data_IF_027433419490
#
_entry.id   IF_027433419490
#
_cell.length_a   1.000
_cell.length_b   1.000
_cell.length_c   1.000
_cell.angle_alpha   90.00
_cell.angle_beta   90.00
_cell.angle_gamma   90.00
#
_symmetry.space_group_name_H-M   'P 1'
#
loop_
_entity.id
_entity.type
_entity.pdbx_description
1 polymer ?
#
# COMPACT_ATOMS: atom_id res chain seq x y z
N UNK A 1 5.55 25.11 1.73
CA UNK A 1 4.26 24.48 1.52
C UNK A 1 4.44 22.91 1.06
N UNK A 2 3.40 21.57 1.34
CA UNK A 2 3.42 20.38 1.09
C UNK A 2 3.65 21.05 -0.76
N UNK A 3 4.06 19.74 -1.30
CA UNK A 3 4.13 19.28 -2.84
C UNK A 3 2.03 19.49 -3.24
N UNK A 4 1.69 19.26 -4.24
CA UNK A 4 0.44 19.49 -4.16
C UNK A 4 -0.07 17.54 -4.51
N UNK A 5 1.04 17.32 -5.35
CA UNK A 5 1.48 15.97 -5.82
C UNK A 5 1.08 14.79 -4.54
N UNK A 6 1.81 15.31 -2.98
CA UNK A 6 1.49 14.72 -2.03
C UNK A 6 0.68 14.49 -1.44
N UNK A 7 -0.62 16.07 -1.71
CA UNK A 7 -1.93 15.72 -1.42
C UNK A 7 -2.82 15.22 -1.66
N UNK A 8 -2.71 15.33 -3.04
CA UNK A 8 -3.58 14.31 -3.98
C UNK A 8 -3.16 13.16 -3.61
N UNK A 9 -2.43 12.60 -3.87
CA UNK A 9 -2.11 11.29 -3.10
C UNK A 9 -2.30 10.09 -2.30
N UNK A 10 -2.38 11.45 -1.06
CA UNK A 10 -2.54 11.15 0.38
C UNK A 10 -3.82 11.39 0.88
N UNK A 11 -4.85 12.03 0.13
CA UNK A 11 -6.14 12.06 0.01
C UNK A 11 -6.77 10.65 -1.10
N UNK A 12 -6.34 10.44 -2.01
CA UNK A 12 -6.56 9.22 -3.06
C UNK A 12 -6.39 7.91 -2.43
N UNK A 13 -5.55 8.15 -1.37
CA UNK A 13 -5.40 7.07 0.13
C UNK A 13 -5.85 6.54 1.07
N UNK A 14 -6.63 7.92 1.29
CA UNK A 14 -7.63 8.22 2.27
C UNK A 14 -9.38 7.78 1.75
N UNK A 15 -9.62 7.64 0.67
CA UNK A 15 -10.95 7.46 -0.01
C UNK A 15 -10.34 5.94 -0.69
N UNK A 16 -9.68 5.70 -0.97
CA UNK A 16 -9.43 4.05 -1.46
C UNK A 16 -9.95 3.23 0.10
N UNK A 17 -9.16 3.20 0.78
CA UNK A 17 -9.42 2.92 2.12
C UNK A 17 -10.53 2.66 2.54
N UNK A 18 -11.65 3.86 2.30
CA UNK A 18 -12.92 4.04 2.70
C UNK A 18 -13.93 3.26 1.94
N UNK A 19 -13.12 1.90 1.01
CA UNK A 19 -13.80 1.48 -0.17
C UNK A 19 -14.38 2.70 -1.35
N UNK A 20 -14.00 4.11 -1.44
CA UNK A 20 -14.72 5.08 -2.66
C UNK A 20 -13.62 4.99 -3.68
N UNK A 21 -14.23 5.21 -4.52
CA UNK A 21 -13.86 5.28 -6.18
C UNK A 21 -13.05 6.79 -5.64
N UNK A 22 -11.74 6.81 -7.00
CA UNK A 22 -10.61 7.68 -7.38
C UNK A 22 -10.29 7.64 -8.64
N UNK A 23 -10.09 8.72 -8.86
CA UNK A 23 -9.84 8.74 -11.02
C UNK A 23 -8.33 9.29 -10.86
N UNK A 24 -7.38 7.81 -11.45
CA UNK A 24 -6.33 8.10 -11.77
C UNK A 24 -6.22 8.65 -13.26
N UNK A 25 -5.64 9.91 -13.37
CA UNK A 25 -4.97 9.72 -14.53
C UNK A 25 -3.27 9.76 -14.84
N UNK A 26 -3.29 8.82 -16.22
CA UNK A 26 -2.39 8.31 -16.68
C UNK A 26 -1.31 9.28 -18.11
N UNK A 27 -0.58 8.83 -18.52
CA UNK A 27 0.07 9.22 -19.64
C UNK A 27 -1.08 9.47 -21.14
N UNK A 28 -0.91 10.44 -22.12
CA UNK A 28 -1.51 10.46 -23.16
C UNK A 28 -3.33 10.80 -23.21
N UNK A 29 -3.57 11.26 -21.86
CA UNK A 29 -4.63 11.24 -21.84
C UNK A 29 -6.09 10.10 -21.28
N UNK A 30 -5.26 8.96 -20.67
CA UNK A 30 -6.11 8.21 -20.65
C UNK A 30 -6.54 8.26 -19.11
N UNK A 31 -7.54 8.41 -18.74
CA UNK A 31 -7.79 8.05 -17.08
C UNK A 31 -8.74 6.69 -16.76
N UNK A 32 -8.62 6.46 -15.45
CA UNK A 32 -9.49 5.30 -14.83
C UNK A 32 -10.21 5.33 -13.89
N UNK A 33 -11.10 5.29 -13.65
CA UNK A 33 -11.81 4.59 -12.08
C UNK A 33 -11.00 3.85 -11.23
N UNK A 34 -10.80 3.88 -10.26
CA UNK A 34 -10.11 3.10 -9.01
C UNK A 34 -10.97 2.44 -8.19
N UNK A 35 -11.06 1.59 -7.63
CA UNK A 35 -11.83 1.28 -6.11
C UNK A 35 -10.71 -0.25 -5.55
N UNK A 36 -10.58 -0.38 -4.27
CA UNK A 36 -9.78 -1.40 -3.75
C UNK A 36 -10.94 -2.31 -3.95
N UNK A 37 -10.47 -3.83 -4.44
CA UNK A 37 -10.74 -4.67 -4.95
C UNK A 37 -11.77 -5.51 -3.63
N UNK A 38 -10.95 -5.45 -2.61
CA UNK A 38 -11.53 -5.76 -0.87
C UNK A 38 -12.60 -5.41 -0.84
N UNK A 39 -12.84 -4.11 -0.83
CA UNK A 39 -13.58 -3.32 -0.54
C UNK A 39 -15.25 -3.01 -1.90
N UNK A 40 -15.15 -3.54 -2.80
CA UNK A 40 -15.66 -3.78 -3.55
C UNK A 40 -17.25 -4.07 -3.32
N UNK A 41 -18.44 -3.39 -3.72
CA UNK A 41 -19.71 -4.06 -3.53
C UNK A 41 -20.34 -4.50 -4.84
N UNK A 42 -21.56 -5.20 -4.80
CA UNK A 42 -22.64 -4.91 -6.28
C UNK A 42 -22.71 -3.57 -6.95
N UNK A 43 -23.48 -2.60 -5.55
CA UNK A 43 -24.06 -1.37 -5.96
C UNK A 43 -22.36 -0.01 -6.61
N UNK A 44 -21.50 -0.37 -5.85
CA UNK A 44 -20.10 0.25 -6.52
C UNK A 44 -19.70 -0.13 -7.77
N UNK A 45 -19.91 -1.81 -7.95
CA UNK A 45 -19.68 -2.01 -9.73
C UNK A 45 -20.37 -1.25 -10.39
N UNK A 46 -22.08 -0.92 -10.29
CA UNK A 46 -22.93 -0.49 -10.96
C UNK A 46 -23.09 1.14 -11.18
N UNK A 47 -22.59 1.33 -10.01
CA UNK A 47 -22.21 2.82 -10.11
C UNK A 47 -21.02 3.33 -11.13
N UNK A 48 -19.90 2.46 -10.68
CA UNK A 48 -18.63 2.22 -11.61
C UNK A 48 -18.65 2.60 -13.09
N UNK A 49 -19.55 1.14 -13.61
CA UNK A 49 -20.48 1.45 -15.15
C UNK A 49 -21.20 2.65 -14.72
N UNK A 50 -21.24 3.04 -14.64
CA UNK A 50 -22.74 4.13 -14.79
C UNK A 50 -21.66 5.52 -15.04
N UNK A 51 -20.64 5.57 -14.18
CA UNK A 51 -19.77 6.50 -14.17
C UNK A 51 -18.86 7.15 -15.28
N UNK A 52 -18.39 5.54 -15.35
CA UNK A 52 -17.02 5.68 -16.55
C UNK A 52 -17.66 5.50 -17.73
N UNK A 53 -18.95 4.68 -18.28
CA UNK A 53 -19.82 4.35 -19.30
C UNK A 53 -18.61 3.04 -20.01
N UNK A 54 -17.84 2.47 -19.09
CA UNK A 54 -17.30 0.94 -19.63
C UNK A 54 -17.55 -0.27 -18.34
N UNK A 55 -17.16 -1.42 -19.01
CA UNK A 55 -16.84 -2.25 -18.17
C UNK A 55 -15.52 -2.51 -17.32
N UNK A 56 -15.80 -2.74 -15.90
CA UNK A 56 -14.73 -2.84 -15.13
C UNK A 56 -13.88 -3.97 -15.07
N UNK A 57 -13.10 -4.00 -14.85
CA UNK A 57 -11.99 -4.89 -15.12
C UNK A 57 -11.04 -5.40 -13.63
N UNK A 58 -11.00 -6.21 -13.31
CA UNK A 58 -9.89 -6.80 -11.95
C UNK A 58 -8.72 -6.69 -12.69
N UNK A 59 -8.00 -5.67 -11.81
CA UNK A 59 -6.27 -5.75 -11.81
C UNK A 59 -5.56 -5.77 -10.89
N UNK A 60 -4.94 -7.85 -10.98
CA UNK A 60 -4.14 -7.90 -9.50
C UNK A 60 -2.84 -7.96 -10.28
N UNK A 61 -1.78 -8.60 -9.66
CA UNK A 61 -0.34 -8.58 -9.64
C UNK A 61 -0.28 -9.64 -10.25
N UNK A 62 0.90 -10.03 -11.33
CA UNK A 62 1.14 -11.04 -12.01
C UNK A 62 1.40 -12.36 -10.88
N UNK A 63 2.17 -12.63 -9.95
CA UNK A 63 1.94 -13.29 -8.84
C UNK A 63 0.73 -14.08 -8.31
N UNK A 64 -0.17 -13.06 -8.10
CA UNK A 64 -1.71 -13.46 -7.75
C UNK A 64 -2.32 -14.26 -9.04
N UNK A 65 -2.10 -13.58 -10.09
CA UNK A 65 -2.83 -14.20 -11.29
C UNK A 65 -1.85 -15.61 -11.31
N UNK A 66 -0.44 -15.68 -11.11
CA UNK A 66 -0.29 -17.11 -11.53
C UNK A 66 -0.36 -17.91 -10.67
N UNK A 67 -0.60 -17.72 -9.03
CA UNK A 67 -1.02 -18.25 -7.77
C UNK A 67 -2.97 -19.16 -8.17
N UNK A 68 -3.64 -18.05 -9.33
CA UNK A 68 -5.28 -18.43 -9.35
C UNK A 68 -4.62 -19.62 -10.62
N UNK A 69 -2.96 -19.89 -11.09
CA UNK A 69 -3.57 -20.39 -12.40
C UNK A 69 -3.79 -19.88 -14.03
N UNK A 70 -3.94 -18.43 -13.61
CA UNK A 70 -5.10 -17.19 -14.92
C UNK A 70 -3.40 -17.34 -15.74
N UNK A 71 -2.28 -16.96 -15.45
CA UNK A 71 -1.10 -16.42 -15.94
C UNK A 71 0.42 -16.72 -15.84
N UNK A 72 1.12 -17.04 -16.91
CA UNK A 72 2.50 -17.23 -16.40
C UNK A 72 3.02 -16.11 -15.77
N UNK A 73 3.94 -15.97 -15.07
CA UNK A 73 4.79 -14.26 -14.28
C UNK A 73 5.34 -13.57 -15.06
N UNK A 74 4.73 -13.35 -16.54
CA UNK A 74 5.05 -12.52 -17.12
C UNK A 74 4.34 -11.11 -16.73
N UNK A 75 5.14 -9.76 -16.50
CA UNK A 75 4.58 -8.74 -16.62
C UNK A 75 4.56 -8.30 -15.01
N UNK A 76 4.20 -7.65 -14.75
CA UNK A 76 3.76 -6.47 -13.23
C UNK A 76 2.43 -7.10 -13.00
N UNK A 77 1.46 -7.01 -14.09
CA UNK A 77 -0.24 -6.69 -13.39
C UNK A 77 -0.97 -7.19 -14.52
N UNK A 78 -1.99 -7.80 -14.50
CA UNK A 78 -2.97 -8.63 -15.51
C UNK A 78 -4.08 -8.32 -15.42
N UNK A 79 -4.86 -7.65 -15.82
CA UNK A 79 -6.25 -7.51 -16.00
C UNK A 79 -7.16 -8.96 -16.25
N UNK A 80 -7.79 -8.95 -15.84
CA UNK A 80 -9.36 -10.07 -15.40
C UNK A 80 -10.25 -9.39 -16.03
N UNK A 81 -10.85 -9.93 -16.80
CA UNK A 81 -12.53 -9.87 -17.16
C UNK A 81 -13.56 -10.87 -17.43
N UNK A 82 -14.73 -10.94 -16.80
CA UNK A 82 -16.01 -11.97 -17.46
C UNK A 82 -16.60 -11.29 -18.40
N UNK A 83 -16.52 -10.00 -19.00
CA UNK A 83 -17.87 -9.14 -18.55
C UNK A 83 -18.46 -8.76 -17.86
N UNK A 84 -19.84 -9.05 -17.75
CA UNK A 84 -21.04 -8.70 -17.14
C UNK A 84 -21.29 -9.93 -16.17
N UNK A 85 -20.39 -10.84 -16.15
CA UNK A 85 -20.39 -12.06 -15.13
C UNK A 85 -18.87 -11.58 -13.97
N UNK A 86 -18.39 -10.66 -13.91
CA UNK A 86 -17.41 -9.97 -13.06
C UNK A 86 -18.19 -9.33 -11.59
N UNK A 87 -18.49 -10.32 -10.82
CA UNK A 87 -19.33 -10.02 -9.35
C UNK A 87 -18.55 -9.50 -8.86
N UNK A 88 -19.17 -8.50 -7.96
CA UNK A 88 -18.21 -7.88 -6.47
C UNK A 88 -17.69 -9.41 -5.19
N UNK A 89 -18.58 -10.79 -5.30
CA UNK A 89 -18.17 -10.98 -4.66
C UNK A 89 -16.84 -11.88 -5.55
N UNK A 90 -17.12 -12.58 -6.59
CA UNK A 90 -15.81 -13.18 -7.40
C UNK A 90 -14.86 -12.17 -7.58
N UNK A 91 -14.47 -10.70 -7.21
CA UNK A 91 -13.68 -9.77 -7.14
C UNK A 91 -12.84 -10.02 -6.01
N UNK A 92 -13.75 -10.09 -5.06
CA UNK A 92 -12.80 -9.95 -3.15
C UNK A 92 -12.12 -11.59 -3.26
N UNK A 93 -12.89 -12.61 -3.98
CA UNK A 93 -12.33 -14.06 -3.75
C UNK A 93 -11.20 -13.92 -4.89
N UNK A 94 -11.32 -13.86 -5.69
CA UNK A 94 -10.04 -13.48 -6.46
C UNK A 94 -8.43 -12.85 -5.84
N UNK A 95 -9.57 -11.44 -6.00
CA UNK A 95 -8.19 -10.44 -4.62
C UNK A 95 -7.67 -11.10 -3.65
N UNK A 96 -8.12 -11.66 -2.51
CA UNK A 96 -7.86 -12.55 -1.42
C UNK A 96 -7.25 -13.62 -1.39
N UNK A 97 -5.88 -13.89 -1.15
CA UNK A 97 -4.80 -15.05 -0.69
C UNK A 97 -5.26 -15.75 -0.13
N UNK A 98 -6.17 -15.56 0.68
CA UNK A 98 -6.89 -16.35 1.77
C UNK A 98 -7.93 -17.18 1.84
N UNK A 99 -9.02 -16.46 0.63
CA UNK A 99 -10.12 -17.14 -0.08
C UNK A 99 -9.71 -18.47 -0.34
N UNK A 100 -10.92 -19.56 -0.20
CA UNK A 100 -10.81 -20.79 -0.62
C UNK A 100 -11.73 -21.13 -1.90
N UNK A 101 -11.13 -21.69 -2.65
CA UNK A 101 -11.15 -22.28 -4.12
C UNK A 101 -12.32 -20.65 -4.80
N UNK A 102 -11.40 -19.89 -5.28
CA UNK A 102 -11.65 -19.05 -5.92
C UNK A 102 -12.24 -19.02 -7.21
N UNK A 103 -12.09 -19.70 -7.61
CA UNK A 103 -12.76 -20.24 -8.84
C UNK A 103 -12.91 -21.59 -9.30
N UNK A 104 -14.62 -21.30 -9.65
CA UNK A 104 -14.86 -22.46 -10.43
C UNK A 104 -14.27 -23.27 -11.75
N UNK A 105 -14.44 -24.31 -12.41
CA UNK A 105 -14.71 -24.85 -13.81
C UNK A 105 -14.76 -23.55 -14.97
N UNK A 106 -16.01 -23.13 -14.26
CA UNK A 106 -16.71 -22.25 -14.94
C UNK A 106 -16.83 -20.78 -15.47
N UNK A 107 -16.01 -20.27 -13.99
CA UNK A 107 -15.35 -19.17 -13.51
C UNK A 107 -14.57 -18.95 -14.58
N UNK A 108 -13.39 -19.62 -14.13
CA UNK A 108 -12.16 -20.19 -15.04
C UNK A 108 -12.07 -20.03 -16.87
N UNK A 109 -13.27 -20.98 -17.20
CA UNK A 109 -13.31 -20.54 -18.68
C UNK A 109 -14.28 -19.19 -19.19
N UNK A 110 -14.60 -18.68 -18.18
CA UNK A 110 -15.41 -17.08 -18.71
C UNK A 110 -14.53 -16.10 -18.52
N UNK A 111 -13.66 -16.54 -17.46
CA UNK A 111 -12.00 -15.22 -17.10
C UNK A 111 -11.65 -14.87 -18.90
N UNK A 112 -11.30 -13.67 -19.03
CA UNK A 112 -11.03 -13.23 -20.34
C UNK A 112 -9.16 -12.86 -19.59
N UNK A 113 -8.40 -12.76 -19.74
CA UNK A 113 -7.23 -12.50 -18.97
C UNK A 113 -6.28 -12.09 -19.90
N UNK A 114 -6.03 -10.52 -19.80
CA UNK A 114 -5.53 -9.33 -20.53
C UNK A 114 -3.78 -9.46 -19.99
N UNK A 115 -3.03 -10.02 -20.29
CA UNK A 115 -1.67 -9.48 -19.30
C UNK A 115 -1.60 -8.38 -20.53
N UNK A 116 -1.30 -7.49 -19.94
CA UNK A 116 -0.39 -6.03 -19.94
C UNK A 116 0.80 -5.51 -19.79
N UNK A 117 1.58 -6.03 -20.73
CA UNK A 117 3.00 -5.32 -20.84
C UNK A 117 2.87 -4.16 -20.26
N UNK A 118 3.11 -3.55 -18.96
CA UNK A 118 3.60 -2.10 -18.57
C UNK A 118 4.27 -1.64 -19.06
N UNK A 119 4.34 0.07 -19.51
CA UNK A 119 4.90 1.18 -19.38
C UNK A 119 5.20 1.76 -18.40
N UNK A 120 6.09 1.85 -17.64
CA UNK A 120 6.36 2.64 -16.25
C UNK A 120 5.58 2.99 -15.78
N UNK A 121 4.36 3.66 -16.51
CA UNK A 121 3.42 4.85 -16.23
C UNK A 121 1.52 4.69 -16.71
N UNK A 122 1.52 3.16 -16.44
CA UNK A 122 0.36 2.90 -17.04
C UNK A 122 -0.21 3.03 -15.57
N UNK A 123 -2.11 2.97 -15.90
CA UNK A 123 -3.11 3.67 -14.68
C UNK A 123 -3.23 2.46 -14.03
N UNK A 124 -3.35 1.43 -14.15
CA UNK A 124 -3.42 -0.03 -13.89
C UNK A 124 -2.66 -0.50 -12.40
N UNK A 125 -0.90 0.00 -13.41
CA UNK A 125 -0.10 0.05 -12.28
C UNK A 125 0.19 1.18 -11.08
N UNK A 126 -0.48 1.95 -11.25
CA UNK A 126 -0.39 3.26 -10.73
C UNK A 126 -1.25 2.74 -9.49
N UNK A 127 -2.46 2.23 -9.97
CA UNK A 127 -3.85 2.15 -8.85
C UNK A 127 -3.42 1.12 -8.41
N UNK A 128 -2.70 -0.13 -8.76
CA UNK A 128 -2.21 -1.02 -7.49
C UNK A 128 -0.87 -0.92 -6.70
N UNK A 129 -0.24 0.46 -6.98
CA UNK A 129 0.47 1.06 -6.45
C UNK A 129 -0.13 1.72 -5.51
N UNK A 130 -0.87 2.93 -5.91
CA UNK A 130 -1.99 2.99 -4.84
C UNK A 130 -2.87 2.27 -3.81
N UNK A 131 -3.21 1.09 -3.86
CA UNK A 131 -3.52 0.08 -2.95
C UNK A 131 -2.86 -0.40 -2.25
N UNK A 132 -1.40 -0.70 -2.85
CA UNK A 132 -0.59 -1.10 -1.66
C UNK A 132 -0.21 -0.07 -0.63
N UNK A 133 0.16 1.51 -1.44
CA UNK A 133 0.55 3.06 -0.41
C UNK A 133 -0.62 2.62 0.53
N UNK A 134 -2.05 2.54 0.13
CA UNK A 134 -3.03 2.18 1.51
C UNK A 134 -3.22 1.30 2.44
N UNK A 135 -1.87 0.43 2.15
CA UNK A 135 -1.93 -0.81 2.60
C UNK A 135 -3.43 -1.73 2.76
N UNK A 136 -3.80 -2.05 1.20
CA UNK A 136 -4.47 -2.67 1.42
C UNK A 136 -4.18 -3.48 0.20
N UNK A 137 -4.88 -5.05 -0.02
CA UNK A 137 -4.14 -6.09 -0.96
C UNK A 137 -3.92 -5.20 -2.09
N UNK A 138 -3.23 -5.95 -2.63
CA UNK A 138 -2.66 -5.59 -4.44
C UNK A 138 -3.37 -5.97 -5.69
N UNK A 139 -4.44 -5.32 -5.09
CA UNK A 139 -5.70 -5.81 -5.97
C UNK A 139 -6.73 -4.61 -6.31
N UNK A 140 -6.70 -3.94 -7.56
CA UNK A 140 -8.16 -3.22 -7.73
C UNK A 140 -8.99 -3.43 -8.40
N UNK A 141 -10.18 -2.74 -8.76
CA UNK A 141 -11.21 -2.69 -9.92
C UNK A 141 -11.22 -1.54 -10.53
N UNK A 142 -10.99 -1.65 -11.72
CA UNK A 142 -10.81 -0.20 -12.99
C UNK A 142 -11.45 -0.97 -13.90
N UNK A 143 -12.00 0.64 -14.33
CA UNK A 143 -12.70 1.11 -15.62
C UNK A 143 -12.05 2.37 -16.28
N UNK A 144 -12.28 2.17 -17.16
CA UNK A 144 -11.86 3.22 -18.37
C UNK A 144 -12.62 4.64 -18.08
N UNK A 145 -12.23 5.79 -18.52
CA UNK A 145 -13.59 6.69 -18.35
C UNK A 145 -13.76 7.21 -19.98
N UNK A 146 -14.87 6.68 -20.31
CA UNK A 146 -15.06 6.55 -21.50
C UNK A 146 -16.45 7.64 -21.86
N UNK A 147 -17.04 8.42 -20.78
CA UNK A 147 -17.82 9.60 -20.79
C UNK A 147 -17.13 10.40 -21.68
N UNK A 148 -18.63 10.69 -23.17
CA UNK A 148 -18.20 11.94 -23.81
C UNK A 148 -18.09 13.28 -23.28
N UNK A 149 -18.74 13.74 -22.37
CA UNK A 149 -18.63 14.46 -21.05
C UNK A 149 -16.97 15.00 -20.42
N UNK A 150 -16.22 13.99 -20.62
CA UNK A 150 -15.20 13.98 -19.78
C UNK A 150 -13.64 14.41 -20.31
N UNK A 151 -13.82 15.61 -21.25
CA UNK A 151 -12.74 16.22 -22.06
C UNK A 151 -11.92 17.22 -21.10
N UNK A 152 -12.95 17.72 -20.73
CA UNK A 152 -12.12 18.53 -19.57
C UNK A 152 -12.07 17.12 -18.10
N UNK A 153 -11.46 16.67 -17.35
CA UNK A 153 -11.18 15.34 -16.70
C UNK A 153 -11.75 16.01 -15.33
N UNK A 154 -10.87 17.02 -15.00
CA UNK A 154 -10.97 18.00 -13.52
C UNK A 154 -12.16 18.60 -13.34
N UNK A 155 -12.90 18.98 -14.09
CA UNK A 155 -14.31 19.33 -13.87
C UNK A 155 -15.16 17.69 -14.09
N UNK A 156 -14.96 17.11 -14.54
CA UNK A 156 -15.92 16.47 -14.55
C UNK A 156 -15.64 15.22 -13.31
N UNK A 157 -14.03 14.74 -12.94
CA UNK A 157 -14.22 14.48 -11.66
C UNK A 157 -14.53 15.41 -10.34
N UNK A 158 -14.86 15.93 -10.14
CA UNK A 158 -15.80 17.47 -9.30
C UNK A 158 -16.63 17.15 -9.71
N UNK A 159 -17.49 17.06 -10.58
CA UNK A 159 -18.81 16.77 -10.59
C UNK A 159 -19.02 15.56 -10.39
N UNK A 160 -18.77 14.38 -10.21
CA UNK A 160 -19.06 13.25 -10.32
C UNK A 160 -18.21 12.65 -7.94
N UNK A 161 -18.07 13.74 -7.90
CA UNK A 161 -17.74 13.95 -6.04
C UNK A 161 -16.25 12.85 -6.14
N UNK A 162 -15.47 12.92 -6.85
CA UNK A 162 -14.34 12.40 -7.37
C UNK A 162 -13.08 12.67 -7.25
N UNK A 163 -12.18 12.19 -6.36
CA UNK A 163 -10.60 12.73 -6.15
C UNK A 163 -9.75 12.05 -7.57
N UNK A 164 -9.19 13.68 -8.24
CA UNK A 164 -8.31 12.98 -9.27
C UNK A 164 -6.85 13.08 -9.00
N UNK A 165 -5.84 12.09 -9.22
CA UNK A 165 -4.79 12.19 -8.93
C UNK A 165 -3.98 11.11 -10.04
N UNK A 166 -3.19 12.34 -9.99
CA UNK A 166 -1.64 11.58 -11.63
C UNK A 166 -1.18 10.51 -11.49
N UNK A 167 -0.78 9.45 -12.42
CA UNK A 167 -0.37 8.20 -11.80
C UNK A 167 1.46 8.28 -11.39
N UNK A 168 2.12 9.09 -12.31
CA UNK A 168 3.08 9.59 -12.08
C UNK A 168 3.45 10.44 -10.49
N UNK A 169 2.92 10.87 -9.68
CA UNK A 169 2.47 11.64 -8.48
C UNK A 169 2.54 10.00 -7.79
N UNK A 170 1.56 9.44 -8.05
CA UNK A 170 1.40 7.79 -7.15
C UNK A 170 2.70 7.20 -7.35
N UNK A 171 3.47 7.10 -8.44
CA UNK A 171 5.06 6.17 -8.32
C UNK A 171 5.59 6.91 -7.58
N UNK A 172 5.61 8.77 -7.39
CA UNK A 172 6.72 9.00 -7.05
C UNK A 172 6.65 9.59 -5.09
N UNK A 173 5.43 8.92 -4.70
CA UNK A 173 5.00 8.89 -3.38
C UNK A 173 5.56 9.23 -2.39
N UNK A 174 6.10 7.38 -2.35
CA UNK A 174 7.45 7.35 -1.31
C UNK A 174 8.75 7.68 -1.25
N UNK A 175 9.20 8.07 -2.39
CA UNK A 175 10.40 8.68 -2.72
C UNK A 175 10.42 10.42 -2.04
N UNK A 176 9.41 10.88 -2.88
CA UNK A 176 9.31 12.06 -2.16
C UNK A 176 8.76 12.73 -0.85
N UNK A 177 7.73 11.81 0.24
CA UNK A 177 7.51 11.71 1.06
C UNK A 177 8.72 11.24 2.43
N UNK A 178 9.62 10.66 2.13
CA UNK A 178 10.38 10.54 2.88
C UNK A 178 11.11 11.50 2.69
N UNK A 179 11.55 12.72 1.94
CA UNK A 179 12.43 14.05 2.14
C UNK A 179 11.79 14.86 2.84
N UNK A 180 10.34 14.74 2.83
CA UNK A 180 9.95 15.40 3.88
C UNK A 180 9.87 15.48 5.56
N UNK A 181 10.21 14.57 6.13
CA UNK A 181 10.45 14.01 7.43
C UNK A 181 11.19 15.31 8.14
N UNK A 182 10.41 15.67 8.97
CA UNK A 182 10.73 16.93 10.25
C UNK A 182 11.09 16.24 11.59
N UNK A 183 12.22 16.61 12.22
CA UNK A 183 11.26 16.10 13.95
C UNK A 183 10.19 17.08 14.57
N UNK A 184 9.62 16.71 15.13
CA UNK A 184 8.29 17.34 15.76
C UNK A 184 8.35 16.94 17.63
N UNK A 185 9.30 16.37 17.60
CA UNK A 185 9.17 16.48 19.35
C UNK A 185 10.24 15.59 19.94
N UNK A 186 10.78 15.43 20.59
CA UNK A 186 11.86 14.64 21.86
C UNK A 186 11.60 14.38 22.77
N UNK A 187 11.88 13.85 23.52
CA UNK A 187 11.39 13.61 24.95
C UNK A 187 12.80 12.33 25.81
N UNK A 188 13.47 13.04 26.91
CA UNK A 188 13.96 12.01 27.47
C UNK A 188 13.08 10.50 27.96
N UNK A 189 13.15 9.03 27.54
CA UNK A 189 12.63 7.91 28.14
C UNK A 189 13.22 7.10 28.34
N UNK A 190 13.33 7.42 29.82
CA UNK A 190 14.81 6.01 30.47
C UNK A 190 14.34 4.69 29.67
N UNK A 191 14.98 4.28 29.77
CA UNK A 191 14.72 2.50 29.56
C UNK A 191 15.22 1.35 30.55
N UNK A 192 14.94 -0.05 30.66
CA UNK A 192 15.50 -0.35 31.71
C UNK A 192 16.67 -0.81 31.70
N UNK A 193 17.61 -1.40 31.00
CA UNK A 193 18.76 -1.60 30.26
C UNK A 193 19.59 0.05 29.80
N UNK A 194 19.62 1.21 29.81
CA UNK A 194 19.66 2.36 29.72
C UNK A 194 18.70 4.08 30.18
N UNK A 195 19.11 4.46 30.78
CA UNK A 195 18.87 5.50 31.27
C UNK A 195 19.31 6.99 30.37
N UNK A 196 19.87 6.85 30.24
CA UNK A 196 20.42 7.82 29.19
C UNK A 196 19.85 7.82 27.66
N UNK A 197 18.70 7.84 27.79
CA UNK A 197 17.95 7.80 26.24
C UNK A 197 17.00 8.88 25.90
N UNK A 198 16.83 9.33 24.52
CA UNK A 198 16.13 10.49 24.44
C UNK A 198 15.26 9.57 23.19
N UNK A 199 13.94 9.86 22.68
CA UNK A 199 13.14 9.22 21.72
C UNK A 199 13.21 10.90 21.14
N UNK A 200 13.54 10.99 19.91
CA UNK A 200 12.71 11.62 18.86
C UNK A 200 12.16 11.22 17.64
N UNK A 201 10.42 12.04 17.40
CA UNK A 201 9.64 11.37 16.63
C UNK A 201 10.06 12.70 15.53
N UNK A 202 9.79 12.19 14.10
CA UNK A 202 9.62 12.45 12.90
C UNK A 202 8.53 12.11 12.31
N UNK A 203 7.80 13.25 11.49
CA UNK A 203 6.50 13.21 11.16
C UNK A 203 6.72 14.05 9.74
N UNK A 204 5.96 13.13 8.18
CA UNK A 204 6.37 13.54 7.26
C UNK A 204 5.25 14.27 6.71
N UNK A 205 5.46 15.42 6.25
CA UNK A 205 4.65 17.10 6.09
C UNK A 205 3.35 16.39 5.48
N UNK A 206 2.97 15.97 5.04
CA UNK A 206 1.39 14.84 4.42
C UNK A 206 1.11 14.50 5.73
N UNK A 207 1.08 14.09 6.75
CA UNK A 207 0.71 14.03 8.15
C UNK A 207 0.81 12.35 8.48
N UNK A 208 1.48 11.70 7.23
CA UNK A 208 1.56 10.34 7.25
C UNK A 208 2.13 9.98 9.13
N UNK A 209 2.56 8.42 9.11
CA UNK A 209 2.84 7.51 10.29
C UNK A 209 4.17 8.50 10.62
N UNK A 210 4.37 8.29 12.06
CA UNK A 210 5.58 9.21 12.64
C UNK A 210 6.51 8.04 12.78
N UNK A 211 7.73 8.41 12.53
CA UNK A 211 9.18 7.61 12.76
C UNK A 211 9.96 8.09 13.39
N UNK A 212 10.76 7.11 14.74
CA UNK A 212 11.07 7.31 15.68
C UNK A 212 12.55 7.26 15.42
N UNK A 213 13.70 8.27 16.10
CA UNK A 213 14.63 8.22 16.75
C UNK A 213 14.88 7.82 18.36
N UNK A 214 15.66 6.52 18.64
CA UNK A 214 16.02 6.11 20.09
C UNK A 214 17.38 6.66 20.08
N UNK A 215 17.79 7.68 20.76
CA UNK A 215 19.12 7.67 20.66
C UNK A 215 19.55 7.64 22.11
N UNK A 216 20.67 6.24 22.07
CA UNK A 216 20.92 6.44 23.73
C UNK A 216 22.82 6.92 23.56
N UNK A 217 22.78 7.52 24.82
CA UNK A 217 23.96 7.59 24.85
C UNK A 217 23.88 9.78 24.20
N UNK A 218 25.45 9.49 24.19
CA UNK A 218 26.00 11.20 23.51
C UNK A 218 26.47 10.74 21.74
N UNK A 219 26.18 10.34 21.32
CA UNK A 219 26.86 9.90 19.62
C UNK A 219 27.55 11.16 19.08
N UNK A 220 28.66 11.06 18.93
CA UNK A 220 29.28 12.45 18.49
C UNK A 220 29.33 12.57 16.76
N UNK A 221 29.27 13.49 16.29
CA UNK A 221 28.66 13.65 14.88
C UNK A 221 29.99 13.54 14.08
N UNK A 222 31.46 13.64 14.85
CA UNK A 222 32.97 13.49 14.06
C UNK A 222 33.45 11.88 14.44
N UNK A 223 32.51 11.08 14.88
CA UNK A 223 33.26 9.52 14.93
C UNK A 223 32.29 8.70 14.27
N UNK A 224 32.13 7.65 13.99
CA UNK A 224 30.97 6.58 13.33
C UNK A 224 30.01 6.09 14.71
N UNK A 225 28.73 6.80 14.00
CA UNK A 225 27.94 6.27 14.56
C UNK A 225 27.13 4.67 14.74
N UNK A 226 27.11 4.13 16.16
CA UNK A 226 26.58 2.56 15.67
C UNK A 226 25.23 3.13 15.52
N UNK A 227 24.42 2.14 14.61
CA UNK A 227 22.79 2.61 14.09
C UNK A 227 22.46 1.59 13.63
N UNK A 228 21.37 0.64 13.93
CA UNK A 228 19.99 -0.18 13.57
C UNK A 228 18.92 0.67 13.11
N UNK A 229 18.65 0.12 12.11
CA UNK A 229 17.19 0.03 11.44
C UNK A 229 16.13 -0.92 11.88
N UNK A 230 14.99 -0.61 12.46
CA UNK A 230 14.11 -1.44 12.97
C UNK A 230 12.96 -1.53 12.55
N UNK A 231 12.21 -2.09 11.92
CA UNK A 231 10.93 -2.06 11.30
C UNK A 231 9.89 -2.64 12.41
N UNK A 232 8.84 -1.55 12.64
CA UNK A 232 7.45 -1.99 13.56
C UNK A 232 7.26 -3.13 13.19
N UNK A 233 6.73 -4.05 14.41
CA UNK A 233 6.01 -5.39 14.74
C UNK A 233 5.45 -5.48 15.68
N UNK A 234 4.31 -5.04 15.87
CA UNK A 234 3.68 -4.99 16.78
C UNK A 234 3.36 -6.17 17.75
N UNK A 235 3.07 -7.85 16.17
CA UNK A 235 3.29 -9.12 17.67
C UNK A 235 4.50 -9.30 17.50
N UNK A 236 5.99 -8.46 17.21
CA UNK A 236 6.63 -9.00 18.00
C UNK A 236 7.18 -8.12 18.74
N UNK A 237 6.92 -7.29 18.55
CA UNK A 237 8.30 -5.90 19.65
C UNK A 237 6.97 -5.73 20.68
N UNK A 238 5.63 -6.18 20.54
CA UNK A 238 4.46 -6.02 21.95
C UNK A 238 4.25 -6.98 22.52
N UNK A 239 4.41 -7.94 21.21
CA UNK A 239 3.61 -9.54 22.28
C UNK A 239 3.90 -10.30 22.17
N UNK A 240 5.32 -10.11 22.08
CA UNK A 240 6.66 -11.23 22.06
C UNK A 240 5.93 -12.28 21.11
N UNK A 241 5.42 -12.58 20.07
CA UNK A 241 5.26 -13.45 19.36
C UNK A 241 6.18 -14.30 19.04
N UNK A 242 5.85 -15.58 18.90
CA UNK A 242 7.08 -16.57 18.35
C UNK A 242 7.09 -16.73 17.02
N UNK A 243 6.45 -16.09 16.10
CA UNK A 243 6.24 -16.28 14.64
C UNK A 243 7.37 -15.30 14.19
N UNK A 244 8.25 -14.33 14.98
CA UNK A 244 9.58 -13.83 14.76
C UNK A 244 10.35 -13.54 15.56
N UNK A 245 11.61 -12.85 15.31
CA UNK A 245 12.50 -12.97 16.72
C UNK A 245 12.68 -11.20 16.68
N UNK A 246 11.51 -10.43 16.23
CA UNK A 246 11.62 -9.23 16.55
C UNK A 246 11.79 -8.23 17.52
N UNK A 247 11.24 -8.74 18.75
CA UNK A 247 11.12 -8.39 19.66
C UNK A 247 12.52 -8.41 20.47
N UNK A 248 13.13 -9.40 19.81
CA UNK A 248 14.64 -9.98 20.54
C UNK A 248 15.52 -9.49 19.90
N UNK A 249 15.23 -8.84 18.78
CA UNK A 249 16.33 -8.25 17.68
C UNK A 249 16.31 -6.33 18.25
N UNK A 250 14.62 -6.14 18.88
CA UNK A 250 14.88 -4.49 19.33
C UNK A 250 15.60 -4.55 20.23
N UNK A 251 14.68 -5.32 21.74
CA UNK A 251 15.80 -5.47 22.67
C UNK A 251 17.60 -5.63 22.68
N UNK A 252 17.35 -6.75 21.75
CA UNK A 252 19.30 -7.18 21.71
C UNK A 252 20.07 -5.82 21.06
N UNK A 253 19.76 -5.16 20.34
CA UNK A 253 19.90 -3.76 19.56
C UNK A 253 20.36 -2.50 20.44
N UNK A 254 19.19 -2.54 21.31
CA UNK A 254 19.07 -1.47 22.44
C UNK A 254 20.10 -1.68 23.44
N UNK A 255 20.14 -3.34 24.24
CA UNK A 255 21.17 -3.48 24.73
C UNK A 255 22.85 -3.42 24.30
N UNK A 256 23.36 -3.56 22.59
CA UNK A 256 24.72 -4.01 22.23
C UNK A 256 25.31 -2.31 21.87
N UNK A 257 24.13 -1.43 21.42
CA UNK A 257 24.12 0.08 21.34
C UNK A 257 24.48 0.86 23.16
N UNK A 258 23.50 0.30 24.03
CA UNK A 258 23.84 0.36 25.45
C UNK A 258 25.41 0.33 25.52
N UNK A 259 26.00 -0.99 25.72
CA UNK A 259 27.34 -1.73 25.79
C UNK A 259 28.04 -0.81 25.20
N UNK A 260 28.08 -0.46 23.80
CA UNK A 260 29.07 0.33 22.85
C UNK A 260 28.96 2.01 23.51
N UNK A 261 28.45 2.33 24.40
CA UNK A 261 28.46 3.35 25.50
C UNK A 261 27.14 4.68 24.50
N UNK A 262 27.09 4.70 23.44
CA UNK A 262 26.26 5.49 22.22
C UNK A 262 26.05 4.78 20.98
N UNK A 263 24.54 5.04 20.64
CA UNK A 263 24.34 4.93 18.97
C UNK A 263 22.58 5.54 18.87
N UNK A 264 22.14 4.98 18.08
CA UNK A 264 20.83 5.37 17.40
C UNK A 264 20.31 3.80 17.00
N UNK A 265 19.11 4.03 17.20
CA UNK A 265 17.89 2.94 16.74
C UNK A 265 16.77 3.39 16.03
N UNK A 266 16.71 3.01 14.95
CA UNK A 266 15.76 3.76 13.81
C UNK A 266 14.64 2.95 14.20
N UNK A 267 13.54 3.34 14.40
CA UNK A 267 12.20 2.61 14.56
C UNK A 267 11.54 3.23 13.68
N UNK A 268 11.20 2.60 12.62
CA UNK A 268 10.33 2.78 11.68
C UNK A 268 8.78 2.21 11.60
N UNK A 269 8.01 3.32 11.19
CA UNK A 269 6.50 2.62 11.17
C UNK A 269 6.07 2.48 9.78
N UNK A 270 6.50 1.08 9.71
CA UNK A 270 6.43 0.09 8.40
C UNK A 270 6.10 -0.91 8.85
N UNK A 271 4.58 -1.34 9.44
CA UNK A 271 4.44 -2.92 9.68
C UNK A 271 4.30 -3.99 8.85
N UNK A 272 4.56 -4.90 8.91
CA UNK A 272 4.72 -6.08 7.76
C UNK A 272 6.02 -5.63 6.81
N UNK A 273 6.78 -4.62 6.75
CA UNK A 273 7.93 -4.07 6.08
C UNK A 273 6.88 -3.74 4.99
N UNK A 274 6.15 -2.43 5.38
CA UNK A 274 4.86 -1.85 5.07
C UNK A 274 3.61 -2.17 4.22
N UNK A 275 3.40 -3.67 3.88
CA UNK A 275 2.36 -3.97 3.65
C UNK A 275 0.87 -4.07 4.80
N UNK A 276 1.48 -3.37 5.98
CA UNK A 276 0.59 -3.43 7.04
C UNK A 276 -0.22 -4.46 7.52
N UNK A 277 -0.28 -4.17 9.14
CA UNK A 277 -0.71 -5.17 10.03
C UNK A 277 -1.71 -6.32 8.79
N UNK A 278 -2.72 -5.91 8.69
CA UNK A 278 -3.92 -6.80 8.52
C UNK A 278 -3.03 -7.61 7.13
N UNK A 279 -2.61 -7.07 6.61
CA UNK A 279 -1.92 -7.97 5.43
C UNK A 279 -0.55 -8.75 5.56
N UNK A 280 0.00 -8.52 7.42
CA UNK A 280 0.60 -9.26 7.43
C UNK A 280 0.19 -10.50 8.23
N UNK A 281 -1.11 -10.33 8.43
CA UNK A 281 -2.06 -11.59 9.33
C UNK A 281 -2.66 -12.60 8.57
N UNK A 282 -2.40 -11.71 7.53
CA UNK A 282 -3.13 -12.86 5.96
C UNK A 282 -1.81 -13.53 5.22
N UNK A 283 -0.59 -13.08 5.84
CA UNK A 283 0.59 -13.94 5.45
C UNK A 283 0.86 -14.90 6.49
N UNK A 284 -0.03 -14.32 7.65
CA UNK A 284 0.18 -15.69 8.89
C UNK A 284 -0.38 -16.93 8.36
N UNK A 285 -1.77 -16.55 7.98
CA UNK A 285 -2.43 -17.61 7.51
C UNK A 285 -2.17 -18.26 6.65
N UNK A 286 -1.51 -18.17 5.63
CA UNK A 286 -1.04 -18.42 4.53
C UNK A 286 -0.08 -19.45 4.81
N UNK A 287 1.03 -18.83 5.86
CA UNK A 287 2.36 -19.49 6.46
C UNK A 287 1.48 -21.13 7.06
N UNK A 288 0.34 -21.07 7.90
CA UNK A 288 -0.33 -22.20 8.88
C UNK A 288 -0.66 -22.73 7.79
N UNK A 289 -1.12 -22.65 6.30
CA UNK A 289 -1.87 -23.44 5.09
C UNK A 289 -0.41 -23.94 4.15
N UNK A 290 0.84 -23.93 4.52
CA UNK A 290 1.42 -24.28 4.31
C UNK A 290 2.72 -23.55 2.57
N UNK A 291 2.18 -22.39 2.90
CA UNK A 291 2.71 -21.46 1.70
C UNK A 291 4.12 -20.75 2.14
#
# INVERSE_FOLDING_TARGET
REPVSLLAVDRAVSEIRRGRMVAVRGAGGIAILVQAAEAITPDALKEMRAVSHSNPVLAVTARRAAVLGLAETVGKIVSLTTGEALTAELIRDLADPIADNPLSEKDRAALTVTVKETPTFNCESAAVALAKIARLLPAVVTAEIADPTADDLAAWAARHDLLLVDAGDIFQYDSTQARTLRAVSSARVPLPDTQNTRIIAFRPVDGGLEHLAIVIGEPKKSEPVLTRLHSECFTGDLLGSLRCDCGDQLQGAIKEITTAGAGILLYLAQEGRGIGLVNKLRAYELQDRGF
#
